data_IF_428402511037
#
_entry.id   IF_428402511037
#
_cell.length_a   1.000
_cell.length_b   1.000
_cell.length_c   1.000
_cell.angle_alpha   90.00
_cell.angle_beta   90.00
_cell.angle_gamma   90.00
#
_symmetry.space_group_name_H-M   'P 1'
#
loop_
_entity.id
_entity.type
_entity.pdbx_description
1 polymer ?
#
# COMPACT_ATOMS: atom_id res chain seq x y z
N UNK A 1 62.71 47.74 -25.81
CA UNK A 1 63.46 47.07 -25.55
C UNK A 1 62.18 45.83 -25.06
N UNK A 2 61.84 44.84 -25.99
CA UNK A 2 61.86 43.60 -25.64
C UNK A 2 61.49 43.20 -24.38
N UNK A 3 60.56 41.68 -24.99
CA UNK A 3 59.87 41.13 -25.78
C UNK A 3 59.31 40.33 -25.16
N UNK A 4 57.78 39.66 -25.45
CA UNK A 4 57.45 38.45 -26.56
C UNK A 4 58.01 37.02 -25.47
N UNK A 5 56.52 36.39 -25.34
CA UNK A 5 56.01 35.73 -26.62
C UNK A 5 54.22 34.96 -26.49
N UNK A 6 53.43 34.64 -27.02
CA UNK A 6 52.89 33.88 -27.64
C UNK A 6 52.31 32.31 -27.35
N UNK A 7 50.97 32.36 -27.55
CA UNK A 7 50.44 31.14 -28.23
C UNK A 7 48.93 31.96 -28.94
N UNK A 8 48.79 31.85 -29.85
CA UNK A 8 47.26 32.70 -30.59
C UNK A 8 46.56 31.41 -30.84
N UNK A 9 45.73 31.27 -31.30
CA UNK A 9 44.36 30.51 -32.40
C UNK A 9 43.15 31.26 -32.22
N UNK A 10 42.93 31.66 -33.88
CA UNK A 10 42.56 32.58 -34.44
C UNK A 10 40.91 32.72 -34.69
N UNK A 11 39.98 33.56 -34.34
CA UNK A 11 38.92 33.10 -35.16
C UNK A 11 38.58 34.01 -36.31
N UNK A 12 38.38 33.32 -37.10
CA UNK A 12 37.13 34.01 -38.32
C UNK A 12 37.28 33.08 -39.37
N UNK A 13 36.03 32.33 -39.72
CA UNK A 13 34.96 32.20 -41.24
C UNK A 13 33.98 32.05 -41.22
N UNK A 14 33.30 33.30 -41.47
CA UNK A 14 31.78 33.06 -41.41
C UNK A 14 31.78 33.32 -42.96
N UNK A 15 30.97 32.33 -43.77
CA UNK A 15 29.88 32.95 -44.63
C UNK A 15 29.50 31.93 -45.33
N UNK A 16 28.52 31.32 -45.90
CA UNK A 16 27.13 31.20 -46.58
C UNK A 16 26.10 30.73 -45.96
N UNK A 17 24.90 31.61 -45.55
CA UNK A 17 23.31 30.98 -45.50
C UNK A 17 22.78 30.25 -46.69
N UNK A 18 21.95 29.04 -46.46
CA UNK A 18 20.53 29.70 -46.99
C UNK A 18 19.45 29.21 -46.17
N UNK A 19 18.45 30.10 -46.12
CA UNK A 19 17.33 30.36 -45.35
C UNK A 19 16.04 29.36 -46.18
N UNK A 20 15.74 27.97 -45.00
CA UNK A 20 14.20 27.41 -44.94
C UNK A 20 14.20 26.40 -45.49
N UNK A 21 13.15 25.38 -44.99
CA UNK A 21 12.27 25.50 -44.69
C UNK A 21 11.99 24.65 -43.50
N UNK A 22 10.67 25.54 -42.93
CA UNK A 22 9.59 24.66 -41.79
C UNK A 22 9.26 23.01 -42.63
N UNK A 23 9.67 22.42 -41.20
CA UNK A 23 9.11 21.02 -41.52
C UNK A 23 7.82 21.12 -41.17
N UNK A 24 6.75 20.11 -41.64
CA UNK A 24 5.51 20.00 -41.95
C UNK A 24 4.19 19.12 -40.49
N UNK A 25 3.40 19.66 -40.36
CA UNK A 25 2.63 19.47 -39.24
C UNK A 25 2.51 17.51 -39.16
N UNK A 26 3.05 17.18 -38.07
CA UNK A 26 2.78 15.81 -38.13
C UNK A 26 1.97 15.73 -37.08
N UNK A 27 0.81 14.80 -37.63
CA UNK A 27 0.37 13.98 -37.06
C UNK A 27 -0.47 13.98 -35.61
N UNK A 28 -1.37 14.91 -34.94
CA UNK A 28 -2.75 14.77 -34.33
C UNK A 28 -3.51 13.41 -34.26
N UNK A 29 -3.34 12.33 -33.77
CA UNK A 29 -3.85 10.98 -33.64
C UNK A 29 -4.30 10.79 -32.31
N UNK A 30 -3.57 11.15 -31.02
CA UNK A 30 -3.45 11.17 -29.77
C UNK A 30 -4.31 11.78 -28.86
N UNK A 31 -4.77 13.51 -29.67
CA UNK A 31 -5.44 14.19 -28.92
C UNK A 31 -7.11 14.05 -29.74
N UNK A 32 -7.39 13.90 -30.61
CA UNK A 32 -8.67 13.51 -31.02
C UNK A 32 -9.25 12.76 -30.01
N UNK A 33 -9.03 11.02 -29.26
CA UNK A 33 -9.39 10.41 -28.44
C UNK A 33 -9.69 10.96 -27.00
N UNK A 34 -8.70 11.93 -26.35
CA UNK A 34 -8.85 12.75 -24.75
C UNK A 34 -9.77 13.93 -25.35
N UNK A 35 -9.80 14.69 -26.47
CA UNK A 35 -10.89 15.90 -26.44
C UNK A 35 -12.00 15.26 -27.02
N UNK A 36 -12.29 14.52 -27.40
CA UNK A 36 -13.43 13.17 -28.26
C UNK A 36 -14.02 12.88 -27.12
N UNK A 37 -13.38 12.58 -25.91
CA UNK A 37 -13.97 11.81 -24.28
C UNK A 37 -14.36 12.99 -24.01
N UNK A 38 -13.51 14.49 -23.48
CA UNK A 38 -13.79 15.28 -22.77
C UNK A 38 -14.56 16.28 -23.71
N UNK A 39 -14.65 16.59 -25.01
CA UNK A 39 -16.20 17.02 -25.58
C UNK A 39 -17.26 16.17 -25.74
N UNK A 40 -17.35 14.59 -25.14
CA UNK A 40 -18.34 13.85 -24.64
C UNK A 40 -19.18 14.12 -23.71
N UNK A 41 -18.01 14.44 -22.68
CA UNK A 41 -18.86 14.69 -20.99
C UNK A 41 -19.20 15.90 -20.96
N UNK A 42 -18.23 17.16 -22.03
CA UNK A 42 -18.75 18.37 -21.82
C UNK A 42 -20.08 18.80 -22.60
N UNK A 43 -20.19 17.95 -23.35
CA UNK A 43 -21.71 18.18 -24.41
C UNK A 43 -22.54 17.25 -23.26
N UNK A 44 -22.32 16.24 -22.64
CA UNK A 44 -22.83 15.72 -21.60
C UNK A 44 -23.51 16.66 -20.33
N UNK A 45 -22.67 17.36 -20.07
CA UNK A 45 -22.51 18.18 -18.91
C UNK A 45 -23.72 19.37 -19.48
N UNK A 46 -23.01 19.84 -20.48
CA UNK A 46 -24.38 20.47 -21.41
C UNK A 46 -25.34 20.58 -21.93
N UNK A 47 -25.50 18.89 -22.08
CA UNK A 47 -26.73 18.55 -22.30
C UNK A 47 -27.62 18.14 -21.02
N UNK A 48 -26.87 17.99 -19.98
CA UNK A 48 -27.63 17.69 -18.74
C UNK A 48 -28.17 19.65 -18.21
N UNK A 49 -27.22 20.31 -18.38
CA UNK A 49 -27.34 22.06 -17.83
C UNK A 49 -28.42 22.36 -18.92
N UNK A 50 -28.73 22.10 -20.28
CA UNK A 50 -29.42 22.79 -20.87
C UNK A 50 -31.22 21.68 -20.54
N UNK A 51 -30.60 20.20 -20.41
CA UNK A 51 -31.90 19.95 -19.95
C UNK A 51 -32.32 20.44 -18.37
N UNK A 52 -31.78 20.63 -17.86
CA UNK A 52 -31.97 21.28 -16.75
C UNK A 52 -32.69 22.52 -16.89
N UNK A 53 -32.08 23.68 -17.68
CA UNK A 53 -32.53 25.14 -17.96
C UNK A 53 -33.70 24.67 -18.62
N UNK A 54 -34.04 24.00 -19.41
CA UNK A 54 -35.58 23.52 -20.31
C UNK A 54 -36.54 23.32 -19.14
N UNK A 55 -35.88 22.34 -18.00
CA UNK A 55 -36.98 21.53 -16.98
C UNK A 55 -37.22 22.36 -16.00
N UNK A 56 -36.24 23.63 -16.20
CA UNK A 56 -36.65 24.75 -15.63
C UNK A 56 -37.43 26.14 -15.94
N UNK A 57 -37.27 26.12 -17.17
CA UNK A 57 -38.31 27.21 -18.08
C UNK A 57 -39.75 26.19 -18.00
N UNK A 58 -39.57 24.91 -18.49
CA UNK A 58 -41.21 24.23 -18.66
C UNK A 58 -42.15 24.32 -16.99
N UNK A 59 -41.16 24.63 -15.85
CA UNK A 59 -41.49 24.13 -14.97
C UNK A 59 -42.17 25.58 -14.47
N UNK A 60 -41.07 26.88 -14.37
CA UNK A 60 -41.21 27.73 -14.47
C UNK A 60 -42.73 29.05 -14.97
N UNK A 61 -43.26 28.30 -15.42
CA UNK A 61 -44.45 28.87 -16.56
C UNK A 61 -45.85 28.20 -15.82
N UNK A 62 -45.74 27.63 -14.83
CA UNK A 62 -46.80 26.86 -13.93
C UNK A 62 -46.87 26.27 -12.92
N UNK A 63 -47.24 27.30 -11.98
CA UNK A 63 -47.53 27.03 -10.54
C UNK A 63 -46.57 26.28 -9.77
N UNK A 64 -46.02 27.34 -8.74
CA UNK A 64 -44.65 26.46 -7.80
C UNK A 64 -45.60 25.26 -7.39
N UNK A 65 -45.52 24.38 -7.29
CA UNK A 65 -45.74 23.14 -6.29
C UNK A 65 -43.90 22.60 -5.53
N UNK A 66 -44.21 22.27 -4.28
CA UNK A 66 -43.07 21.95 -3.46
C UNK A 66 -42.53 20.58 -4.08
N UNK A 67 -42.75 19.74 -5.07
CA UNK A 67 -42.35 18.19 -5.28
C UNK A 67 -40.95 18.38 -5.87
N UNK A 68 -40.66 19.22 -5.95
CA UNK A 68 -39.00 18.69 -6.63
C UNK A 68 -38.23 18.54 -5.21
N UNK A 69 -38.15 19.84 -4.55
CA UNK A 69 -37.46 20.33 -3.30
C UNK A 69 -38.17 18.94 -2.50
N UNK A 70 -38.87 18.36 -2.56
CA UNK A 70 -39.80 17.46 -1.33
C UNK A 70 -39.10 15.79 -1.77
N UNK A 71 -38.92 15.90 -2.70
CA UNK A 71 -38.40 14.78 -3.49
C UNK A 71 -36.95 14.20 -3.12
N UNK A 72 -35.81 15.75 -3.31
CA UNK A 72 -34.58 15.31 -3.38
C UNK A 72 -34.56 15.55 -1.49
N UNK A 73 -35.02 16.21 -1.30
CA UNK A 73 -35.32 16.18 0.70
C UNK A 73 -35.47 14.78 1.31
N UNK A 74 -36.72 13.79 0.32
CA UNK A 74 -37.34 12.79 0.74
C UNK A 74 -35.97 11.52 0.44
N UNK A 75 -35.32 11.70 -0.41
CA UNK A 75 -34.32 10.90 -1.09
C UNK A 75 -33.16 11.25 -0.29
N UNK A 76 -32.46 12.10 0.19
CA UNK A 76 -31.53 12.31 1.12
C UNK A 76 -32.32 11.98 2.86
N UNK A 77 -33.32 12.19 3.31
CA UNK A 77 -33.61 11.31 4.23
C UNK A 77 -33.75 10.30 4.12
N UNK A 78 -34.25 9.52 2.98
CA UNK A 78 -34.15 7.85 3.33
C UNK A 78 -32.61 7.29 3.00
N UNK A 79 -32.16 7.96 2.48
CA UNK A 79 -30.27 7.85 2.38
C UNK A 79 -29.58 8.11 3.98
N UNK A 80 -30.39 8.89 4.83
CA UNK A 80 -29.46 9.40 5.88
C UNK A 80 -30.00 7.98 6.61
N UNK A 81 -31.28 7.40 6.85
CA UNK A 81 -31.83 7.02 7.64
C UNK A 81 -31.70 5.55 7.37
N UNK A 82 -31.08 5.30 6.00
CA UNK A 82 -30.71 4.01 5.68
C UNK A 82 -29.32 3.70 5.95
N UNK A 83 -28.59 4.83 6.18
CA UNK A 83 -26.73 4.43 6.72
C UNK A 83 -27.10 4.66 7.92
N UNK A 84 -27.53 5.16 8.99
CA UNK A 84 -28.06 5.16 10.61
C UNK A 84 -28.66 3.83 11.17
N UNK A 85 -28.93 2.93 10.00
CA UNK A 85 -29.42 1.27 10.19
C UNK A 85 -28.27 0.33 10.39
N UNK A 86 -27.24 0.78 9.69
CA UNK A 86 -26.38 -0.13 8.93
C UNK A 86 -25.56 -0.14 10.63
N UNK A 87 -25.52 -0.86 11.57
CA UNK A 87 -24.90 -1.89 12.32
C UNK A 87 -23.41 -2.51 12.10
N UNK A 88 -22.44 -1.50 12.47
CA UNK A 88 -21.30 -2.01 12.07
C UNK A 88 -20.26 -2.05 13.17
N UNK A 89 -19.39 -3.12 13.23
CA UNK A 89 -18.73 -3.96 14.31
C UNK A 89 -17.29 -3.56 13.66
N UNK A 90 -17.09 -2.58 14.67
CA UNK A 90 -15.66 -2.20 14.43
C UNK A 90 -14.85 -2.76 15.72
N UNK A 91 -13.57 -4.06 15.25
CA UNK A 91 -12.85 -4.95 15.99
C UNK A 91 -11.78 -3.99 16.72
N UNK A 92 -11.27 -2.84 16.76
CA UNK A 92 -10.26 -2.77 17.59
C UNK A 92 -9.81 -1.07 17.13
N UNK A 93 -9.53 -0.29 17.72
CA UNK A 93 -9.36 0.82 17.13
C UNK A 93 -8.25 1.37 16.74
N UNK A 94 -8.15 1.20 15.31
CA UNK A 94 -7.45 1.38 14.28
C UNK A 94 -6.46 2.53 13.91
N UNK A 95 -8.35 3.81 13.99
CA UNK A 95 -7.71 4.97 13.52
C UNK A 95 -8.77 5.46 13.63
N UNK A 96 -8.74 6.95 14.07
CA UNK A 96 -9.14 7.59 15.32
C UNK A 96 -9.75 8.47 14.20
N UNK A 97 -10.29 8.78 13.27
CA UNK A 97 -10.32 9.36 12.25
C UNK A 97 -11.95 8.66 11.42
N UNK A 98 -11.39 6.93 11.11
CA UNK A 98 -12.44 6.01 10.57
C UNK A 98 -13.59 5.79 11.50
N UNK A 99 -13.18 5.65 13.11
CA UNK A 99 -13.54 5.43 13.99
C UNK A 99 -14.74 6.65 14.29
N UNK A 100 -13.90 7.72 14.13
CA UNK A 100 -15.51 9.26 13.91
C UNK A 100 -16.14 9.25 12.78
N UNK A 101 -16.13 8.58 12.04
CA UNK A 101 -16.63 8.92 10.56
C UNK A 101 -17.53 8.00 10.66
N UNK A 102 -17.27 6.35 11.39
CA UNK A 102 -18.39 5.60 11.36
C UNK A 102 -19.27 5.72 12.51
N UNK A 103 -18.85 6.69 13.28
CA UNK A 103 -20.08 6.75 14.68
C UNK A 103 -20.69 7.51 14.23
N UNK A 104 -20.47 9.22 13.18
CA UNK A 104 -21.38 9.64 12.53
C UNK A 104 -22.31 9.38 11.43
N UNK A 105 -21.61 7.91 10.49
CA UNK A 105 -22.52 7.40 9.91
C UNK A 105 -23.04 6.22 9.80
N UNK A 106 -22.77 5.71 10.65
CA UNK A 106 -23.31 4.14 10.63
C UNK A 106 -23.65 4.18 12.60
N UNK A 107 -24.32 3.21 12.62
CA UNK A 107 -24.84 2.66 13.98
C UNK A 107 -23.33 1.74 14.12
N UNK A 108 -22.33 2.34 14.84
CA UNK A 108 -21.14 1.95 15.36
C UNK A 108 -20.97 1.14 16.75
N UNK A 109 -20.62 -0.04 16.67
CA UNK A 109 -20.68 -1.51 17.81
C UNK A 109 -19.01 -1.48 18.23
N UNK A 110 -18.41 -1.13 18.94
CA UNK A 110 -16.46 -1.54 19.10
C UNK A 110 -16.93 -2.69 20.07
N UNK A 111 -16.31 -3.42 19.49
CA UNK A 111 -15.68 -5.01 20.07
C UNK A 111 -15.20 -4.78 21.68
N UNK A 112 -14.25 -3.84 21.71
CA UNK A 112 -13.38 -2.97 23.48
C UNK A 112 -14.54 -2.71 24.18
N UNK A 113 -15.85 -1.69 24.01
CA UNK A 113 -16.66 -1.58 24.89
C UNK A 113 -17.79 -2.64 25.61
N UNK A 114 -16.89 -4.02 25.05
CA UNK A 114 -17.42 -5.54 25.86
C UNK A 114 -16.65 -5.90 26.95
N UNK A 115 -17.56 -6.40 28.61
CA UNK A 115 -16.17 -6.53 29.35
C UNK A 115 -15.26 -7.49 29.11
N UNK A 116 -14.16 -7.18 30.12
CA UNK A 116 -13.09 -8.01 29.56
C UNK A 116 -13.38 -9.42 29.57
N UNK A 117 -13.63 -10.03 29.75
CA UNK A 117 -14.53 -11.80 29.07
C UNK A 117 -15.52 -11.75 28.51
N UNK A 118 -16.26 -10.89 28.23
CA UNK A 118 -17.77 -10.93 27.63
C UNK A 118 -18.09 -10.36 25.93
N UNK A 119 -16.79 -10.92 25.75
CA UNK A 119 -16.77 -10.47 24.29
C UNK A 119 -17.41 -11.15 23.35
N UNK A 120 -17.72 -12.59 23.69
CA UNK A 120 -18.69 -13.50 22.80
C UNK A 120 -20.09 -13.47 23.56
N UNK A 121 -19.86 -12.86 24.68
CA UNK A 121 -22.07 -12.70 25.30
C UNK A 121 -22.34 -11.38 24.36
N UNK A 122 -21.25 -10.26 23.87
CA UNK A 122 -21.32 -9.21 23.38
C UNK A 122 -21.87 -9.03 21.60
N UNK A 123 -21.07 -9.63 21.28
CA UNK A 123 -21.38 -10.10 20.06
C UNK A 123 -22.20 -11.09 19.43
N UNK A 124 -23.08 -11.79 20.93
CA UNK A 124 -24.64 -12.81 20.70
C UNK A 124 -25.39 -11.44 20.85
N UNK A 125 -25.70 -10.61 21.82
CA UNK A 125 -26.28 -9.84 22.39
C UNK A 125 -26.78 -8.55 21.41
N UNK A 126 -26.11 -8.16 19.86
CA UNK A 126 -25.70 -7.71 18.83
C UNK A 126 -25.88 -7.79 17.65
N UNK A 127 -26.14 -9.72 17.72
CA UNK A 127 -25.64 -10.42 16.49
C UNK A 127 -26.62 -10.10 15.36
N UNK A 128 -27.80 -9.40 15.41
CA UNK A 128 -28.58 -9.12 14.84
C UNK A 128 -28.27 -8.26 14.12
N UNK A 129 -28.31 -6.79 15.01
CA UNK A 129 -27.95 -5.77 14.52
C UNK A 129 -26.16 -4.97 13.44
N UNK A 130 -25.53 -6.58 13.41
CA UNK A 130 -24.16 -6.00 13.37
C UNK A 130 -24.60 -6.80 11.66
N UNK A 131 -24.11 -5.90 10.68
CA UNK A 131 -24.49 -6.43 9.62
C UNK A 131 -23.32 -5.93 8.33
N UNK A 132 -22.26 -5.14 8.98
CA UNK A 132 -20.85 -5.07 8.55
C UNK A 132 -20.07 -5.03 9.52
N UNK A 133 -18.65 -5.89 9.03
CA UNK A 133 -17.31 -5.93 9.73
C UNK A 133 -16.21 -5.38 9.34
N UNK A 134 -15.33 -4.26 9.91
CA UNK A 134 -14.42 -3.41 10.07
C UNK A 134 -13.34 -4.98 10.11
N UNK A 135 -12.53 -5.16 9.44
CA UNK A 135 -11.35 -5.96 10.15
C UNK A 135 -10.13 -5.54 9.66
N UNK A 136 -9.27 -5.80 10.44
CA UNK A 136 -7.28 -5.08 10.55
C UNK A 136 -6.43 -6.51 10.56
N UNK A 137 -5.54 -6.64 10.19
CA UNK A 137 -4.27 -7.71 10.43
C UNK A 137 -3.92 -7.99 12.07
N UNK A 138 -4.25 -8.88 12.56
CA UNK A 138 -4.24 -9.30 14.03
C UNK A 138 -5.84 -9.35 14.81
N UNK A 139 -6.98 -8.37 13.91
CA UNK A 139 -8.01 -8.66 14.21
C UNK A 139 -8.89 -8.85 12.96
N UNK A 140 -9.21 -10.10 13.10
CA UNK A 140 -9.32 -10.95 12.08
C UNK A 140 -11.44 -11.33 12.16
N UNK A 141 -11.26 -11.33 10.34
CA UNK A 141 -13.02 -12.00 10.40
C UNK A 141 -12.75 -13.51 10.25
N UNK A 142 -12.56 -14.26 10.94
CA UNK A 142 -12.43 -15.56 11.11
C UNK A 142 -13.56 -16.35 10.73
N UNK A 143 -13.86 -17.71 10.32
CA UNK A 143 -15.11 -18.87 10.53
C UNK A 143 -15.88 -18.47 11.64
N UNK A 144 -15.69 -18.78 13.01
CA UNK A 144 -15.64 -18.12 14.33
C UNK A 144 -16.78 -16.82 14.39
N UNK A 145 -16.30 -15.75 13.84
CA UNK A 145 -17.13 -14.52 14.01
C UNK A 145 -18.08 -14.62 13.11
N UNK A 146 -17.08 -14.87 12.08
CA UNK A 146 -17.98 -14.89 10.90
C UNK A 146 -19.94 -15.52 11.14
N UNK A 147 -19.53 -16.97 11.90
CA UNK A 147 -20.89 -17.97 12.32
C UNK A 147 -21.59 -17.21 13.34
N UNK A 148 -20.83 -16.17 14.31
CA UNK A 148 -21.79 -15.73 15.18
C UNK A 148 -22.44 -14.46 14.97
N UNK A 149 -22.39 -13.88 13.55
CA UNK A 149 -22.82 -12.51 13.01
C UNK A 149 -24.01 -13.23 11.90
N UNK A 150 -25.51 -13.86 12.31
CA UNK A 150 -26.01 -14.29 11.33
C UNK A 150 -26.31 -13.23 9.91
N UNK A 151 -26.41 -12.07 10.69
CA UNK A 151 -26.79 -10.94 9.95
C UNK A 151 -25.90 -10.18 8.90
N UNK A 152 -24.67 -10.58 9.04
CA UNK A 152 -23.51 -10.33 8.65
C UNK A 152 -22.94 -10.42 6.22
N UNK A 153 -23.59 -9.24 5.99
CA UNK A 153 -23.30 -8.82 4.54
C UNK A 153 -22.21 -8.52 4.13
N UNK A 154 -21.39 -7.85 4.41
CA UNK A 154 -19.86 -7.30 4.32
C UNK A 154 -18.75 -7.33 5.25
N UNK A 155 -18.03 -7.77 4.91
CA UNK A 155 -16.66 -7.16 5.65
C UNK A 155 -15.62 -6.52 5.03
N UNK A 156 -15.03 -5.32 5.56
CA UNK A 156 -14.42 -4.45 5.15
C UNK A 156 -13.31 -4.09 5.43
N UNK A 157 -12.42 -4.84 5.03
CA UNK A 157 -10.85 -4.81 5.69
C UNK A 157 -9.78 -3.31 5.82
N UNK A 158 -9.39 -2.99 6.88
CA UNK A 158 -8.39 -1.93 6.48
C UNK A 158 -7.21 -2.01 6.22
N UNK A 159 -6.45 -2.56 5.29
CA UNK A 159 -5.70 -3.37 4.84
C UNK A 159 -5.46 -3.65 2.92
N UNK A 160 -4.77 -4.55 2.71
CA UNK A 160 -4.73 -5.03 1.41
C UNK A 160 -4.47 -6.20 1.19
N UNK A 161 -3.10 -6.81 2.32
CA UNK A 161 -3.97 -8.19 2.66
C UNK A 161 -5.19 -9.03 3.29
N UNK A 162 -5.82 -9.92 2.59
CA UNK A 162 -6.77 -10.62 3.18
C UNK A 162 -6.64 -11.90 3.86
N UNK A 163 -5.63 -12.06 4.11
CA UNK A 163 -4.98 -13.36 4.61
C UNK A 163 -5.73 -13.52 6.62
N UNK A 164 -6.20 -12.37 6.85
CA UNK A 164 -7.25 -12.52 7.98
C UNK A 164 -8.40 -12.51 8.05
N UNK A 165 -9.05 -12.53 7.01
CA UNK A 165 -10.32 -13.24 6.23
C UNK A 165 -10.28 -14.21 5.67
N UNK A 166 -11.42 -14.98 6.39
CA UNK A 166 -11.88 -16.29 6.00
C UNK A 166 -12.85 -16.51 4.55
N UNK A 167 -12.30 -15.95 3.61
CA UNK A 167 -12.75 -15.45 2.09
C UNK A 167 -13.81 -16.77 2.05
N UNK A 168 -13.51 -18.35 1.77
CA UNK A 168 -13.92 -19.74 1.41
C UNK A 168 -15.46 -19.04 2.10
N UNK A 169 -15.53 -18.74 3.75
CA UNK A 169 -16.39 -19.03 4.63
C UNK A 169 -17.45 -17.58 4.39
N UNK A 170 -16.96 -16.76 3.33
CA UNK A 170 -17.57 -15.10 3.59
C UNK A 170 -18.34 -15.69 1.68
N UNK A 171 -17.71 -16.47 1.08
CA UNK A 171 -18.53 -17.12 -0.12
C UNK A 171 -19.39 -18.08 0.05
N UNK A 172 -19.42 -18.54 1.17
CA UNK A 172 -20.62 -20.03 0.91
C UNK A 172 -21.62 -18.96 1.63
N UNK A 173 -21.80 -17.70 2.50
CA UNK A 173 -22.67 -17.58 3.48
C UNK A 173 -23.18 -15.91 2.49
N UNK A 174 -22.64 -15.86 1.25
CA UNK A 174 -22.98 -14.70 0.18
C UNK A 174 -22.77 -13.09 0.79
N UNK A 175 -21.61 -13.50 2.06
CA UNK A 175 -20.99 -12.54 2.38
C UNK A 175 -20.07 -11.53 1.28
N UNK A 176 -19.96 -10.40 1.48
CA UNK A 176 -19.16 -9.51 0.65
C UNK A 176 -17.57 -9.28 1.14
N UNK A 177 -16.59 -9.15 0.40
CA UNK A 177 -15.74 -8.52 1.13
C UNK A 177 -14.95 -7.60 -0.11
N UNK A 178 -13.82 -6.42 0.72
CA UNK A 178 -13.40 -5.50 0.09
C UNK A 178 -11.99 -5.11 1.21
N UNK A 179 -11.66 -4.20 0.58
CA UNK A 179 -10.19 -3.98 1.01
C UNK A 179 -9.34 -2.84 0.47
N UNK A 180 -8.08 -2.39 0.69
CA UNK A 180 -7.71 -1.04 0.06
C UNK A 180 -6.51 -0.90 -0.41
N UNK A 181 -6.81 -1.27 -1.80
CA UNK A 181 -6.19 -1.50 -2.32
C UNK A 181 -5.26 -0.19 -3.15
N UNK A 182 -4.25 -0.39 -3.78
CA UNK A 182 -3.62 0.64 -4.86
C UNK A 182 -3.37 2.25 -3.55
N UNK A 183 -3.90 2.87 -2.24
CA UNK A 183 -3.99 3.64 -1.79
C UNK A 183 -2.70 3.64 -0.84
N UNK A 184 -2.30 2.28 -0.27
CA UNK A 184 -1.06 2.16 0.67
C UNK A 184 0.33 1.76 -0.51
N UNK A 185 0.57 1.62 -1.54
CA UNK A 185 1.79 1.67 -2.48
C UNK A 185 2.38 2.09 -2.34
N UNK A 186 2.44 3.57 -2.27
CA UNK A 186 3.83 4.29 -2.45
C UNK A 186 4.77 4.28 -0.94
N UNK A 187 3.86 4.44 0.23
CA UNK A 187 4.23 4.06 1.71
C UNK A 187 4.96 3.05 1.99
N UNK A 188 3.99 1.78 1.47
CA UNK A 188 4.81 0.42 1.83
C UNK A 188 6.17 0.29 1.20
N UNK A 189 6.11 0.78 -0.47
CA UNK A 189 7.60 0.85 -1.17
C UNK A 189 8.29 2.11 -0.83
N UNK A 190 8.08 2.88 -0.31
CA UNK A 190 9.19 3.94 0.57
C UNK A 190 9.93 3.59 1.73
N UNK A 191 8.91 2.83 2.72
CA UNK A 191 9.43 1.90 3.73
C UNK A 191 10.46 1.08 3.13
N UNK A 192 10.32 0.12 1.79
CA UNK A 192 10.97 -1.34 1.80
C UNK A 192 12.48 0.00 1.59
N UNK A 193 12.49 0.76 0.92
CA UNK A 193 13.85 1.45 -0.23
C UNK A 193 14.52 1.69 1.25
N UNK A 194 13.96 2.82 2.68
CA UNK A 194 14.40 3.43 3.59
C UNK A 194 14.92 2.14 4.62
N UNK A 195 14.22 0.76 4.50
CA UNK A 195 14.88 -0.10 5.68
C UNK A 195 16.07 -0.81 4.50
N UNK A 196 16.18 -0.66 3.63
CA UNK A 196 17.36 -1.19 2.89
C UNK A 196 18.49 -0.05 2.61
N UNK A 197 18.24 1.18 2.58
CA UNK A 197 19.39 2.15 2.88
C UNK A 197 19.62 2.46 4.59
N UNK A 198 18.74 2.34 5.46
CA UNK A 198 18.97 1.92 6.72
C UNK A 198 20.13 0.70 7.10
N UNK A 199 19.29 -0.26 6.99
CA UNK A 199 19.93 -1.64 7.29
C UNK A 199 21.58 -1.71 6.61
N UNK A 200 21.78 -1.13 5.32
CA UNK A 200 23.28 -1.05 4.66
C UNK A 200 24.54 0.04 5.30
N UNK A 201 23.52 0.89 5.80
CA UNK A 201 24.14 2.27 5.93
C UNK A 201 24.13 2.70 7.67
N UNK A 202 23.40 1.53 8.57
CA UNK A 202 23.53 1.28 9.47
C UNK A 202 23.14 2.79 10.38
N UNK A 203 22.08 3.44 9.33
CA UNK A 203 21.13 4.30 10.22
C UNK A 203 20.93 4.83 11.90
N UNK A 204 20.52 3.89 12.25
CA UNK A 204 19.46 3.85 13.34
C UNK A 204 20.63 3.23 14.58
N UNK A 205 21.75 2.57 14.09
CA UNK A 205 22.95 2.31 15.12
C UNK A 205 24.03 3.81 15.08
N UNK A 206 24.07 4.42 13.71
CA UNK A 206 24.83 5.80 13.63
C UNK A 206 24.27 6.80 14.51
N UNK A 207 22.95 6.91 14.63
CA UNK A 207 22.58 7.53 15.08
C UNK A 207 22.52 7.50 16.69
N UNK A 208 22.36 6.67 17.43
CA UNK A 208 22.33 6.05 18.70
C UNK A 208 24.13 6.37 18.93
N UNK A 209 25.01 6.01 18.34
CA UNK A 209 26.01 6.24 17.95
C UNK A 209 26.50 8.02 18.49
N UNK A 210 25.89 8.95 17.63
CA UNK A 210 26.13 10.36 17.83
C UNK A 210 25.08 10.73 19.52
N UNK A 211 24.10 9.83 19.32
CA UNK A 211 23.21 10.53 20.55
C UNK A 211 23.59 10.32 21.93
N UNK A 212 24.44 9.13 21.82
CA UNK A 212 25.46 8.56 23.03
C UNK A 212 27.28 9.27 23.10
N UNK A 213 27.00 10.50 22.53
CA UNK A 213 28.37 11.21 22.76
C UNK A 213 29.31 10.66 22.24
N UNK A 214 29.28 9.60 21.81
CA UNK A 214 30.46 8.45 21.25
C UNK A 214 31.05 9.01 19.73
N UNK A 215 30.86 9.82 18.90
CA UNK A 215 31.55 10.14 17.94
C UNK A 215 32.33 11.59 18.22
N UNK A 216 32.22 12.38 19.49
CA UNK A 216 32.94 13.14 20.16
C UNK A 216 34.39 12.25 21.18
N UNK A 217 33.88 11.47 21.71
CA UNK A 217 34.74 10.38 22.54
C UNK A 217 35.01 9.21 21.99
N UNK A 218 34.89 8.88 20.34
CA UNK A 218 35.85 7.76 20.01
C UNK A 218 36.30 8.09 18.83
N UNK A 219 35.74 9.34 17.73
CA UNK A 219 36.12 9.76 16.43
C UNK A 219 35.28 8.88 15.74
N UNK A 220 35.39 9.03 14.18
CA UNK A 220 34.68 8.52 13.18
C UNK A 220 33.81 7.18 13.40
N UNK A 221 32.88 7.10 12.64
CA UNK A 221 31.95 5.98 12.94
C UNK A 221 32.60 4.93 11.81
N UNK A 222 32.30 3.73 11.73
CA UNK A 222 32.87 2.56 11.42
C UNK A 222 32.37 2.97 9.61
N UNK A 223 33.08 2.56 8.80
CA UNK A 223 32.28 1.92 7.00
C UNK A 223 31.48 1.08 7.04
N UNK A 224 30.52 1.72 6.44
CA UNK A 224 29.60 1.17 6.31
C UNK A 224 29.48 1.00 4.61
N UNK A 225 28.06 -0.30 3.86
CA UNK A 225 27.99 -0.41 2.72
C UNK A 225 26.73 0.36 1.50
N UNK A 226 27.64 0.69 0.77
CA UNK A 226 26.99 1.22 -0.18
C UNK A 226 26.03 0.70 -0.52
N UNK A 227 24.63 1.41 -1.40
CA UNK A 227 23.72 0.92 -1.65
C UNK A 227 23.39 1.32 -3.32
N UNK A 228 23.77 1.95 -3.78
CA UNK A 228 23.69 2.02 -5.18
C UNK A 228 24.55 0.97 -5.84
N UNK A 229 23.52 1.23 -7.10
CA UNK A 229 24.17 -0.52 -7.82
C UNK A 229 23.91 -1.64 -7.24
N UNK A 230 23.47 -2.01 -6.05
CA UNK A 230 23.30 -3.21 -5.50
C UNK A 230 22.15 -4.06 -6.20
N UNK A 231 22.62 -5.34 -6.45
CA UNK A 231 21.39 -6.16 -7.16
C UNK A 231 20.21 -6.52 -6.16
N UNK A 232 18.84 -5.63 -6.49
CA UNK A 232 17.64 -6.37 -5.79
C UNK A 232 16.62 -7.03 -6.32
N UNK A 233 16.55 -7.99 -5.15
CA UNK A 233 15.76 -9.24 -5.66
C UNK A 233 14.29 -9.23 -5.24
N UNK A 234 13.17 -9.31 -5.64
CA UNK A 234 11.88 -8.60 -5.45
C UNK A 234 11.37 -10.37 -5.13
N UNK A 235 10.49 -10.66 -4.56
CA UNK A 235 9.26 -11.89 -4.22
C UNK A 235 8.50 -11.34 -4.26
N UNK A 236 7.69 -11.54 -5.35
CA UNK A 236 6.34 -10.73 -6.09
C UNK A 236 6.27 -9.42 -6.55
N UNK A 237 5.86 -9.05 -8.02
CA UNK A 237 6.28 -8.02 -8.85
C UNK A 237 4.75 -7.73 -8.94
N UNK A 238 3.78 -7.33 -7.86
CA UNK A 238 2.86 -7.00 -7.79
C UNK A 238 2.77 -5.28 -8.08
N UNK A 239 1.75 -4.90 -7.17
CA UNK A 239 1.42 -3.20 -7.35
C UNK A 239 2.74 -2.85 -6.47
N UNK A 240 3.30 -3.37 -4.99
CA UNK A 240 3.89 -2.90 -4.46
C UNK A 240 5.67 -3.09 -4.76
N UNK A 241 5.23 -4.70 -5.33
CA UNK A 241 6.90 -5.17 -6.00
C UNK A 241 7.10 -3.69 -7.06
N UNK A 242 6.42 -3.63 -7.73
CA UNK A 242 6.89 -2.58 -9.09
C UNK A 242 6.74 -1.21 -8.46
N UNK A 243 6.66 -0.40 -7.52
CA UNK A 243 6.70 0.42 -6.82
C UNK A 243 8.00 0.64 -6.40
N UNK A 244 8.07 -0.61 -5.66
CA UNK A 244 10.03 -0.84 -4.70
C UNK A 244 10.62 -0.88 -6.38
N UNK A 245 10.59 -1.50 -7.29
CA UNK A 245 11.34 -1.56 -8.50
C UNK A 245 11.67 0.04 -9.10
N UNK A 246 10.64 0.55 -9.17
CA UNK A 246 10.66 1.86 -9.78
C UNK A 246 11.79 2.67 -9.23
N UNK A 247 11.38 2.78 -7.47
CA UNK A 247 12.23 3.22 -6.69
C UNK A 247 13.87 2.97 -6.77
N UNK A 248 14.08 1.55 -6.79
CA UNK A 248 15.91 1.07 -6.86
C UNK A 248 16.63 1.18 -8.28
N UNK A 249 15.80 1.37 -9.16
CA UNK A 249 16.02 2.27 -10.52
C UNK A 249 16.66 3.42 -10.17
N UNK A 250 16.23 4.37 -9.52
CA UNK A 250 16.92 5.75 -9.30
C UNK A 250 18.15 5.84 -8.76
N UNK A 251 18.53 4.28 -7.91
CA UNK A 251 20.02 3.84 -7.29
C UNK A 251 21.16 3.59 -8.21
N UNK A 252 20.35 3.37 -9.18
CA UNK A 252 21.06 2.17 -10.57
C UNK A 252 21.19 1.14 -9.90
N UNK A 253 20.18 0.57 -9.08
CA UNK A 253 20.09 -0.86 -8.44
C UNK A 253 19.65 -1.78 -10.08
N UNK A 254 20.04 -2.57 -10.34
CA UNK A 254 19.54 -4.20 -11.12
C UNK A 254 18.24 -4.58 -10.42
N UNK A 255 17.52 -4.91 -11.15
CA UNK A 255 16.32 -5.70 -10.38
C UNK A 255 16.08 -6.73 -10.94
N UNK A 256 16.08 -7.78 -10.30
CA UNK A 256 15.79 -9.10 -10.35
C UNK A 256 14.11 -9.61 -9.50
N UNK A 257 13.60 -10.42 -9.97
CA UNK A 257 12.44 -10.62 -9.21
C UNK A 257 11.94 -12.37 -9.46
N UNK A 258 11.04 -12.87 -8.53
CA UNK A 258 10.09 -14.18 -8.70
C UNK A 258 8.67 -13.64 -8.77
N UNK A 259 8.14 -14.13 -9.31
CA UNK A 259 6.58 -14.64 -9.21
C UNK A 259 5.65 -16.02 -9.82
N UNK A 260 5.56 -16.65 -9.18
CA UNK A 260 4.66 -18.08 -9.55
C UNK A 260 4.21 -17.95 -11.50
N UNK A 261 3.92 -17.01 -11.68
CA UNK A 261 3.74 -17.21 -13.00
C UNK A 261 4.32 -15.65 -13.49
N UNK A 262 5.84 -16.10 -14.49
CA UNK A 262 6.19 -14.89 -15.29
C UNK A 262 5.42 -14.11 -15.80
N UNK A 263 5.48 -12.71 -15.67
CA UNK A 263 5.28 -11.40 -16.58
C UNK A 263 6.20 -10.86 -17.11
N UNK A 264 6.69 -10.64 -18.26
CA UNK A 264 7.35 -9.98 -19.02
C UNK A 264 7.43 -8.50 -18.60
N UNK A 265 8.68 -8.01 -18.12
CA UNK A 265 9.50 -7.00 -17.97
C UNK A 265 10.62 -6.52 -18.50
N UNK A 266 10.74 -5.56 -19.42
CA UNK A 266 11.91 -5.92 -20.21
C UNK A 266 13.12 -5.67 -19.44
N UNK A 267 12.67 -4.21 -18.68
CA UNK A 267 14.02 -4.14 -17.83
C UNK A 267 14.56 -4.89 -16.38
N UNK A 268 13.80 -6.06 -16.34
CA UNK A 268 13.55 -6.65 -15.08
C UNK A 268 14.00 -8.27 -15.28
N UNK A 269 14.90 -9.16 -14.48
CA UNK A 269 15.69 -10.37 -14.97
C UNK A 269 14.15 -11.12 -13.88
N UNK A 270 14.01 -12.54 -14.48
CA UNK A 270 13.26 -13.11 -13.90
C UNK A 270 13.83 -14.17 -13.18
N UNK A 271 13.74 -14.65 -12.08
CA UNK A 271 14.48 -15.65 -11.91
C UNK A 271 12.70 -16.55 -11.29
N UNK A 272 13.20 -18.41 -12.03
CA UNK A 272 11.78 -19.23 -11.72
C UNK A 272 12.03 -19.69 -10.49
N UNK A 273 13.05 -19.75 -9.36
CA UNK A 273 13.39 -20.01 -8.26
C UNK A 273 13.55 -18.67 -7.03
N UNK A 274 13.00 -18.63 -5.62
CA UNK A 274 13.29 -18.07 -4.71
C UNK A 274 14.52 -18.06 -4.13
N UNK A 275 15.51 -19.02 -4.08
CA UNK A 275 16.98 -19.69 -4.06
C UNK A 275 17.51 -19.05 -4.96
N UNK A 276 17.49 -19.35 -6.27
CA UNK A 276 18.01 -18.86 -7.89
C UNK A 276 18.03 -17.25 -7.35
N UNK A 277 17.06 -16.84 -6.96
CA UNK A 277 16.67 -14.97 -6.85
C UNK A 277 17.99 -14.64 -5.84
N UNK A 278 17.73 -15.08 -4.69
CA UNK A 278 18.34 -14.86 -3.35
C UNK A 278 19.86 -14.87 -3.89
N UNK A 279 20.29 -15.94 -4.69
CA UNK A 279 21.46 -15.78 -4.47
C UNK A 279 22.33 -15.11 -5.79
N UNK A 280 21.78 -14.41 -6.17
CA UNK A 280 21.84 -13.12 -7.57
C UNK A 280 21.49 -12.15 -6.77
N UNK A 281 20.91 -11.98 -5.58
CA UNK A 281 20.88 -10.68 -5.19
C UNK A 281 21.91 -10.11 -4.20
N UNK A 282 21.87 -8.91 -4.01
CA UNK A 282 22.47 -8.48 -2.93
C UNK A 282 21.72 -7.53 -1.40
N UNK A 283 20.07 -7.14 -1.91
CA UNK A 283 19.20 -7.13 -1.09
C UNK A 283 17.61 -8.03 -1.55
N UNK A 284 17.45 -8.70 -0.74
CA UNK A 284 16.48 -9.66 -1.04
C UNK A 284 15.19 -8.79 -0.36
N UNK A 285 13.83 -8.56 -0.82
CA UNK A 285 12.82 -7.71 -0.85
C UNK A 285 11.29 -8.79 -0.65
N UNK A 286 10.97 -8.81 0.45
CA UNK A 286 9.38 -9.56 0.46
C UNK A 286 8.24 -8.58 0.03
N UNK A 287 7.47 -8.90 -1.26
CA UNK A 287 6.61 -7.95 -1.30
C UNK A 287 5.02 -8.74 -2.11
N UNK A 288 5.31 -10.09 -1.54
CA UNK A 288 3.97 -10.96 -2.04
C UNK A 288 2.94 -11.34 -0.77
N UNK A 289 1.98 -11.62 -1.71
CA UNK A 289 0.23 -11.63 -0.65
C UNK A 289 0.99 -12.93 0.23
N UNK A 290 0.59 -13.00 1.23
CA UNK A 290 0.45 -13.83 2.32
C UNK A 290 0.02 -15.39 1.68
N UNK A 291 0.10 -16.42 1.95
CA UNK A 291 -1.09 -17.49 1.47
C UNK A 291 -0.01 -18.94 1.55
N UNK A 292 -0.99 -20.28 1.53
CA UNK A 292 -0.27 -21.63 2.11
C UNK A 292 0.97 -21.38 0.98
N UNK A 293 1.25 -21.08 -0.12
CA UNK A 293 2.51 -21.73 -0.68
C UNK A 293 3.76 -20.26 -0.39
N UNK A 294 3.36 -19.26 0.31
CA UNK A 294 4.08 -18.37 0.33
C UNK A 294 4.38 -17.99 2.29
N UNK A 295 3.72 -19.27 2.88
CA UNK A 295 4.69 -19.09 4.01
C UNK A 295 5.92 -19.88 3.68
N UNK A 296 6.53 -19.16 4.92
CA UNK A 296 7.97 -19.74 5.25
C UNK A 296 8.53 -19.74 3.82
N UNK A 297 8.21 -19.03 2.70
CA UNK A 297 8.76 -18.87 1.32
C UNK A 297 9.96 -18.10 0.94
N UNK A 298 10.75 -17.30 2.55
CA UNK A 298 11.93 -17.35 3.03
C UNK A 298 12.66 -18.15 3.83
N UNK A 299 12.74 -19.83 3.60
CA UNK A 299 13.53 -20.60 4.58
C UNK A 299 14.89 -20.46 5.16
N UNK A 300 15.53 -21.17 5.21
CA UNK A 300 16.71 -21.62 5.88
C UNK A 300 17.34 -21.62 4.60
N UNK A 301 17.23 -22.07 3.25
CA UNK A 301 17.86 -22.48 2.04
C UNK A 301 17.83 -20.93 1.07
N UNK A 302 16.56 -19.90 1.15
CA UNK A 302 17.08 -18.81 0.70
C UNK A 302 17.54 -17.76 1.17
N UNK A 303 17.99 -17.91 2.84
CA UNK A 303 18.48 -16.98 3.35
C UNK A 303 20.24 -17.57 3.70
N UNK A 304 20.56 -19.13 3.26
CA UNK A 304 22.12 -19.51 3.32
C UNK A 304 22.23 -18.64 1.47
N UNK A 305 21.54 -19.29 0.65
CA UNK A 305 21.69 -18.46 -0.53
C UNK A 305 21.67 -16.98 -0.48
N UNK A 306 21.12 -16.42 0.08
CA UNK A 306 21.49 -14.93 0.26
C UNK A 306 23.04 -14.26 0.85
N UNK A 307 23.10 -14.94 2.06
CA UNK A 307 24.42 -15.38 2.13
C UNK A 307 24.71 -14.22 3.29
N UNK A 308 26.48 -14.34 3.55
CA UNK A 308 26.39 -13.86 4.75
C UNK A 308 26.56 -11.78 4.07
N UNK A 309 26.67 -11.63 3.14
CA UNK A 309 26.45 -10.66 2.48
C UNK A 309 25.01 -9.53 2.22
N UNK A 310 24.09 -10.10 2.23
CA UNK A 310 23.01 -10.10 1.58
C UNK A 310 22.27 -9.71 2.73
N UNK A 311 21.08 -8.74 2.48
CA UNK A 311 20.36 -8.18 3.24
C UNK A 311 18.80 -8.72 2.67
N UNK A 312 18.06 -9.01 4.32
CA UNK A 312 17.12 -9.69 3.70
C UNK A 312 15.76 -8.01 4.21
N UNK A 313 14.89 -7.83 3.22
CA UNK A 313 13.43 -6.97 3.83
C UNK A 313 12.55 -7.66 3.72
N UNK A 314 11.63 -7.28 5.00
CA UNK A 314 10.19 -8.00 4.84
C UNK A 314 9.41 -6.97 5.00
N UNK A 315 8.70 -6.60 4.16
CA UNK A 315 7.26 -5.59 4.67
C UNK A 315 5.91 -6.12 4.19
N UNK A 316 5.87 -7.55 4.10
CA UNK A 316 4.87 -8.22 3.79
C UNK A 316 4.11 -8.67 4.95
N UNK A 317 4.35 -9.61 5.16
CA UNK A 317 3.89 -10.53 6.50
C UNK A 317 4.85 -11.39 7.08
N UNK A 318 5.40 -11.55 8.60
CA UNK A 318 5.80 -12.25 9.52
C UNK A 318 5.99 -13.43 8.61
N UNK A 319 4.95 -14.43 8.95
CA UNK A 319 5.34 -15.78 8.44
C UNK A 319 5.71 -16.36 6.70
N UNK A 320 5.99 -14.92 6.26
CA UNK A 320 6.83 -15.00 5.04
C UNK A 320 8.40 -15.82 5.01
N UNK A 321 8.41 -15.36 5.93
CA UNK A 321 10.09 -15.47 6.47
C UNK A 321 9.98 -16.63 7.58
N UNK A 322 10.52 -17.79 8.15
CA UNK A 322 11.08 -18.59 8.72
C UNK A 322 11.59 -17.68 9.80
N UNK A 323 10.72 -17.08 11.12
CA UNK A 323 11.87 -16.24 11.63
C UNK A 323 12.78 -17.11 12.70
N UNK A 324 12.60 -18.74 13.54
CA UNK A 324 13.33 -18.85 14.03
C UNK A 324 15.11 -19.16 13.35
N UNK A 325 14.84 -19.77 12.42
CA UNK A 325 15.99 -19.72 11.17
C UNK A 325 16.39 -18.28 10.72
N UNK A 326 16.31 -17.37 10.25
CA UNK A 326 16.21 -15.79 10.52
C UNK A 326 17.29 -15.66 11.05
N UNK A 327 16.97 -15.27 12.86
CA UNK A 327 17.55 -15.26 13.63
C UNK A 327 18.58 -16.01 13.76
N UNK A 328 18.64 -17.28 14.26
CA UNK A 328 19.45 -17.93 13.77
C UNK A 328 20.82 -17.73 13.15
N UNK A 329 20.46 -17.23 11.88
CA UNK A 329 21.13 -16.68 10.52
C UNK A 329 21.78 -15.73 11.18
N UNK A 330 21.09 -14.56 11.29
CA UNK A 330 21.66 -13.56 11.99
C UNK A 330 22.74 -13.18 12.96
N UNK A 331 22.53 -13.73 14.49
CA UNK A 331 23.30 -14.32 14.95
C UNK A 331 24.80 -14.97 15.16
N UNK A 332 24.74 -15.70 13.81
CA UNK A 332 25.74 -17.03 13.45
C UNK A 332 26.77 -16.02 12.55
N UNK A 333 25.84 -15.19 11.42
CA UNK A 333 26.30 -14.44 10.57
C UNK A 333 26.45 -15.02 9.21
N UNK A 334 25.51 -16.14 9.28
CA UNK A 334 25.18 -16.81 8.13
C UNK A 334 24.73 -15.43 7.02
N UNK A 335 23.42 -14.62 7.77
CA UNK A 335 23.20 -13.83 6.69
C UNK A 335 23.38 -12.22 7.43
N UNK A 336 23.73 -11.47 6.00
CA UNK A 336 24.76 -10.10 6.69
C UNK A 336 23.35 -8.65 7.46
N UNK A 337 22.54 -9.03 7.25
CA UNK A 337 21.50 -8.19 7.93
C UNK A 337 19.99 -8.26 7.39
N UNK A 338 19.16 -7.79 8.39
CA UNK A 338 17.97 -6.97 7.84
C UNK A 338 17.49 -6.55 8.21
N UNK A 339 16.09 -5.66 7.56
CA UNK A 339 14.96 -4.72 7.85
C UNK A 339 14.05 -5.42 7.64
N UNK A 340 12.95 -4.84 9.03
CA UNK A 340 11.89 -5.85 9.35
C UNK A 340 10.76 -5.06 9.61
N UNK A 341 9.72 -4.77 9.21
CA UNK A 341 8.51 -4.04 9.35
C UNK A 341 7.45 -4.85 9.85
N UNK A 342 7.70 -6.35 10.04
CA UNK A 342 6.52 -7.42 10.45
C UNK A 342 7.30 -8.67 10.87
N UNK A 343 6.89 -9.30 11.76
CA UNK A 343 7.61 -10.49 12.52
C UNK A 343 5.65 -11.59 12.47
N UNK A 344 6.18 -13.02 12.73
CA UNK A 344 5.76 -13.73 13.12
C UNK A 344 4.71 -14.08 13.69
N UNK A 345 4.97 -13.54 15.28
CA UNK A 345 3.90 -13.00 16.45
C UNK A 345 3.94 -11.78 17.01
N UNK A 346 3.55 -10.41 15.92
CA UNK A 346 3.33 -9.53 16.39
C UNK A 346 1.98 -9.11 17.53
N UNK A 347 2.33 -8.47 18.25
CA UNK A 347 3.22 -7.42 18.50
C UNK A 347 4.83 -7.53 19.00
N UNK A 348 5.16 -9.14 19.41
CA UNK A 348 6.08 -10.38 20.04
C UNK A 348 7.30 -9.87 19.31
N UNK A 349 7.92 -8.96 19.22
CA UNK A 349 9.54 -9.69 18.68
C UNK A 349 10.87 -10.40 19.59
N UNK A 350 11.16 -11.25 18.59
CA UNK A 350 12.52 -12.28 19.29
C UNK A 350 13.29 -11.30 20.05
N UNK A 351 13.77 -11.08 21.36
CA UNK A 351 14.23 -10.30 22.11
C UNK A 351 16.21 -10.78 21.66
N UNK A 352 16.11 -11.48 21.19
CA UNK A 352 17.69 -11.86 20.33
C UNK A 352 18.00 -10.97 19.20
N UNK A 353 16.94 -10.01 18.38
CA UNK A 353 16.92 -9.09 17.71
C UNK A 353 17.29 -8.00 17.86
N UNK A 354 17.18 -7.40 19.11
CA UNK A 354 17.36 -6.21 20.12
C UNK A 354 18.67 -5.83 19.95
N UNK A 355 19.46 -6.84 20.20
CA UNK A 355 21.28 -6.61 20.64
C UNK A 355 21.89 -6.54 19.82
N UNK A 356 21.52 -6.75 18.28
CA UNK A 356 21.84 -7.17 16.80
C UNK A 356 22.48 -6.04 16.54
N UNK A 357 23.47 -5.39 15.70
CA UNK A 357 23.71 -3.93 15.13
C UNK A 357 22.95 -4.18 13.51
N UNK A 358 23.16 -5.49 12.87
CA UNK A 358 22.88 -5.53 11.83
C UNK A 358 21.30 -5.90 11.28
N UNK A 359 20.42 -5.16 12.19
CA UNK A 359 19.23 -5.49 12.12
C UNK A 359 18.42 -4.01 11.86
N UNK A 360 17.60 -3.83 11.00
CA UNK A 360 16.53 -2.63 11.49
C UNK A 360 14.92 -2.82 11.65
N UNK A 361 14.38 -2.83 12.64
CA UNK A 361 13.20 -3.19 13.29
C UNK A 361 12.26 -2.22 13.44
N UNK A 362 11.01 -2.32 12.83
CA UNK A 362 9.76 -1.61 13.02
C UNK A 362 8.50 -1.65 12.99
N UNK A 363 7.79 -1.52 14.07
CA UNK A 363 6.26 -1.68 14.21
C UNK A 363 5.28 -2.03 13.42
N UNK A 364 5.17 -2.48 11.88
CA UNK A 364 4.61 -2.71 10.98
C UNK A 364 3.62 -1.48 10.83
N UNK A 365 4.45 -0.52 10.23
CA UNK A 365 4.31 0.62 9.98
C UNK A 365 4.57 1.33 8.57
N UNK A 366 3.89 0.18 7.93
CA UNK A 366 4.81 0.47 6.42
C UNK A 366 3.73 1.12 5.77
N UNK A 367 2.19 1.43 6.14
CA UNK A 367 1.34 2.10 5.62
C UNK A 367 0.69 3.50 6.59
N UNK A 368 1.62 3.37 7.63
CA UNK A 368 1.41 4.19 8.91
C UNK A 368 1.58 5.64 8.78
N UNK A 369 1.49 6.09 7.75
CA UNK A 369 1.48 7.84 7.54
C UNK A 369 0.01 8.32 7.58
N UNK A 370 -0.32 9.94 7.82
CA UNK A 370 -1.36 10.61 7.79
C UNK A 370 -1.97 10.62 6.55
N UNK A 371 -1.54 10.38 5.37
CA UNK A 371 -2.17 10.50 4.31
C UNK A 371 -2.74 9.44 3.52
N UNK A 372 -2.01 8.32 4.05
CA UNK A 372 -2.69 7.03 3.42
C UNK A 372 -3.40 6.53 4.50
N UNK A 373 -3.25 6.33 5.90
CA UNK A 373 -4.07 6.01 6.42
C UNK A 373 -5.83 6.71 6.44
N UNK A 374 -5.76 7.72 5.98
CA UNK A 374 -6.37 8.53 5.79
C UNK A 374 -7.95 8.11 4.61
N UNK A 375 -6.58 7.87 3.08
CA UNK A 375 -6.98 7.82 2.32
C UNK A 375 -7.60 6.29 2.51
N UNK A 376 -7.11 5.17 3.30
CA UNK A 376 -7.21 3.68 3.55
C UNK A 376 -8.71 3.63 3.95
N UNK A 377 -9.03 5.03 4.98
CA UNK A 377 -10.42 5.30 5.95
C UNK A 377 -11.46 5.59 4.88
N UNK A 378 -11.44 6.66 4.14
CA UNK A 378 -12.16 7.23 3.69
C UNK A 378 -12.82 6.21 2.22
N UNK A 379 -11.56 5.32 2.01
CA UNK A 379 -11.79 3.84 1.02
C UNK A 379 -12.91 2.48 2.00
N UNK A 380 -12.44 2.53 3.03
CA UNK A 380 -13.47 1.70 3.49
C UNK A 380 -14.89 2.17 3.89
N UNK A 381 -15.04 3.38 4.29
CA UNK A 381 -16.31 4.06 4.29
C UNK A 381 -17.23 4.23 3.16
N UNK A 382 -16.47 4.50 2.14
CA UNK A 382 -17.25 4.18 0.95
C UNK A 382 -17.64 2.95 -0.04
N UNK A 383 -16.45 2.19 0.73
CA UNK A 383 -17.33 0.46 0.42
C UNK A 383 -18.55 0.27 1.26
N UNK A 384 -18.57 0.91 2.32
CA UNK A 384 -19.72 0.76 3.10
C UNK A 384 -21.09 1.18 3.01
N UNK A 385 -20.80 2.67 2.09
CA UNK A 385 -21.87 3.19 1.89
C UNK A 385 -22.38 2.79 0.70
N UNK A 386 -21.56 2.45 -0.17
CA UNK A 386 -21.32 1.89 -1.33
C UNK A 386 -22.66 0.33 -1.73
N UNK A 387 -22.27 -0.05 -0.52
CA UNK A 387 -22.83 -1.57 0.08
C UNK A 387 -24.65 -0.83 0.89
N UNK A 388 -24.63 -0.41 1.12
CA UNK A 388 -25.93 0.70 1.87
C UNK A 388 -26.89 0.93 0.79
N UNK A 389 -26.02 1.62 -0.32
CA UNK A 389 -26.88 1.92 -1.35
C UNK A 389 -27.10 1.23 -2.51
N UNK A 390 -27.02 0.02 -2.10
CA UNK A 390 -26.75 -0.79 -2.96
C UNK A 390 -26.07 -0.36 -4.38
N UNK A 391 -25.01 0.10 -4.08
CA UNK A 391 -24.38 0.83 -5.31
C UNK A 391 -22.85 -0.27 -5.61
N UNK A 392 -21.97 -0.56 -6.66
CA UNK A 392 -21.49 -1.40 -6.95
C UNK A 392 -19.84 -0.82 -5.58
N UNK A 393 -19.42 -1.84 -5.47
CA UNK A 393 -18.22 -1.58 -4.74
C UNK A 393 -17.25 -1.11 -5.29
N UNK A 394 -16.81 -0.17 -4.54
CA UNK A 394 -15.53 0.31 -5.06
C UNK A 394 -14.58 -0.63 -5.33
N UNK A 395 -13.87 -1.49 -4.02
CA UNK A 395 -12.70 -2.36 -4.23
C UNK A 395 -12.94 -3.75 -3.82
N UNK A 396 -13.88 -4.63 -4.32
CA UNK A 396 -14.35 -5.60 -4.15
C UNK A 396 -13.33 -7.11 -3.96
N UNK A 397 -13.29 -7.55 -3.37
CA UNK A 397 -12.60 -8.87 -3.90
C UNK A 397 -13.21 -10.11 -3.86
N UNK A 398 -14.49 -10.37 -3.75
CA UNK A 398 -15.98 -11.45 -3.83
C UNK A 398 -16.81 -10.85 -3.73
#
# INVERSE_FOLDING_TARGET
MFRADVEQCNWAEISCCPVAPHPPPVGFRGQKRVYGRLRRLFLGIVRVVVAYQVLYKIFCHHQPTRLPLLLLSAFATATATAMETLGVLLLHPVNAYLEQELDRRFRLIRLWDAPPDGSAEFLRANASAIRAVVAYPGYSALAALIDALPSLEIVVSFSVGIDHVDLPKCRERGIRVTNTPDVLTDDVADLAVGLAVAALRRIPQADRFVRAGLWKAKGDYALTTRFSGKRVGIIGLGRIGLAIATRVEAFDCPVNYYQRTKKDYPSYTYYPSVVGLAASSDVLVVACSLNEQTRHIVNREVIEALGPKGVLINIGRGPHVDEPELVSALVEGRLGGAGLDVFEDEPNVPESLFTLDNVVLVPHMGSGTHETRKAMADLVLDNLEAHVLKKPLLTPVI
#
